data_IF_773588967863
#
_entry.id   IF_773588967863
#
_cell.length_a   1.000
_cell.length_b   1.000
_cell.length_c   1.000
_cell.angle_alpha   90.00
_cell.angle_beta   90.00
_cell.angle_gamma   90.00
#
_symmetry.space_group_name_H-M   'P 1'
#
loop_
_entity.id
_entity.type
_entity.pdbx_description
1 polymer ?
#
# COMPACT_ATOMS: atom_id res chain seq x y z
N UNK A 1 -18.56 19.82 -26.77
CA UNK A 1 -17.44 20.88 -26.93
C UNK A 1 -17.60 21.56 -25.37
N UNK A 2 -17.17 20.21 -24.57
CA UNK A 2 -16.94 20.16 -23.31
C UNK A 2 -15.14 21.03 -22.62
N UNK A 3 -15.02 22.07 -22.81
CA UNK A 3 -13.62 22.40 -22.30
C UNK A 3 -13.46 23.05 -21.21
N UNK A 4 -13.84 21.93 -20.00
CA UNK A 4 -14.29 22.42 -18.49
C UNK A 4 -12.93 22.98 -17.70
N UNK A 5 -12.16 24.13 -18.14
CA UNK A 5 -11.12 24.45 -17.76
C UNK A 5 -11.19 24.26 -16.27
N UNK A 6 -10.18 23.89 -15.46
CA UNK A 6 -9.98 23.80 -13.94
C UNK A 6 -10.08 24.94 -13.01
N UNK A 7 -10.04 26.61 -13.62
CA UNK A 7 -10.35 27.41 -13.06
C UNK A 7 -10.74 28.29 -14.61
N UNK A 8 -11.42 29.15 -13.71
CA UNK A 8 -12.72 29.87 -14.48
C UNK A 8 -12.52 31.23 -14.09
N UNK A 9 -12.47 32.21 -14.56
CA UNK A 9 -12.68 33.91 -14.68
C UNK A 9 -13.95 34.35 -14.85
N UNK A 10 -14.91 34.67 -13.79
CA UNK A 10 -16.44 34.99 -14.39
C UNK A 10 -16.13 37.07 -14.56
N UNK A 11 -16.18 37.24 -15.83
CA UNK A 11 -15.91 37.82 -16.43
C UNK A 11 -16.98 39.43 -16.28
N UNK A 12 -18.15 39.13 -15.55
CA UNK A 12 -19.01 39.26 -14.80
C UNK A 12 -18.89 40.20 -13.77
N UNK A 13 -18.13 39.68 -13.22
CA UNK A 13 -18.00 40.01 -11.38
C UNK A 13 -16.72 41.04 -11.37
N UNK A 14 -15.28 40.31 -12.39
CA UNK A 14 -14.35 40.85 -12.32
C UNK A 14 -14.08 42.28 -12.79
N UNK A 15 -14.14 43.18 -11.65
CA UNK A 15 -13.92 44.61 -11.64
C UNK A 15 -12.21 45.20 -12.18
N UNK A 16 -10.90 44.11 -12.42
CA UNK A 16 -9.76 44.88 -12.78
C UNK A 16 -8.34 44.84 -11.88
N UNK A 17 -8.98 44.88 -10.92
CA UNK A 17 -7.82 45.85 -9.43
C UNK A 17 -7.16 45.07 -9.26
N UNK A 18 -6.22 43.93 -10.50
CA UNK A 18 -5.17 43.52 -10.36
C UNK A 18 -4.47 42.47 -9.30
N UNK A 19 -5.26 42.23 -8.16
CA UNK A 19 -4.53 41.73 -7.07
C UNK A 19 -4.44 40.56 -7.35
N UNK A 20 -4.82 39.79 -7.99
CA UNK A 20 -4.40 38.24 -8.46
C UNK A 20 -3.29 38.47 -8.99
N UNK A 21 -3.02 39.06 -9.96
CA UNK A 21 -0.95 39.02 -10.40
C UNK A 21 -0.59 39.34 -9.73
N UNK A 22 -0.48 40.05 -8.35
CA UNK A 22 -0.11 39.95 -7.43
C UNK A 22 0.41 39.09 -6.58
N UNK A 23 -0.36 38.14 -6.50
CA UNK A 23 -0.70 37.09 -5.49
C UNK A 23 -0.12 35.74 -6.05
N UNK A 24 -0.17 35.77 -7.27
CA UNK A 24 0.23 34.52 -8.10
C UNK A 24 1.76 34.20 -8.66
N UNK A 25 2.29 33.33 -7.06
CA UNK A 25 3.66 33.30 -7.03
C UNK A 25 4.59 32.59 -8.53
N UNK A 26 3.40 31.72 -9.22
CA UNK A 26 4.05 31.60 -10.63
C UNK A 26 3.66 32.41 -11.88
N UNK A 27 2.98 33.71 -11.74
CA UNK A 27 2.85 34.56 -12.86
C UNK A 27 1.68 34.30 -13.87
N UNK A 28 0.74 33.13 -13.49
CA UNK A 28 -0.09 32.60 -14.39
C UNK A 28 -1.07 33.45 -14.74
N UNK A 29 -1.25 34.89 -14.40
CA UNK A 29 -2.87 35.81 -14.51
C UNK A 29 -1.99 36.81 -15.30
N UNK A 30 -2.54 37.19 -16.56
CA UNK A 30 -2.02 38.24 -17.17
C UNK A 30 -3.45 39.31 -17.33
N UNK A 31 -3.60 40.70 -17.36
CA UNK A 31 -4.75 41.44 -17.48
C UNK A 31 -4.92 41.57 -19.18
N UNK A 32 -6.05 41.37 -19.52
CA UNK A 32 -6.42 41.53 -20.64
C UNK A 32 -7.66 42.39 -20.66
N UNK A 33 -8.04 43.20 -21.52
CA UNK A 33 -9.48 44.13 -21.60
C UNK A 33 -10.00 44.58 -20.68
N UNK A 34 -8.90 44.76 -19.42
CA UNK A 34 -9.38 45.11 -18.06
C UNK A 34 -10.25 43.47 -17.45
N UNK A 35 -9.75 42.56 -18.04
CA UNK A 35 -10.36 41.59 -16.98
C UNK A 35 -9.08 40.24 -16.96
N UNK A 36 -8.67 39.94 -16.03
CA UNK A 36 -8.16 38.70 -15.62
C UNK A 36 -8.34 37.65 -16.46
N UNK A 37 -6.92 37.15 -17.16
CA UNK A 37 -6.97 36.13 -18.00
C UNK A 37 -5.97 35.34 -17.08
N UNK A 38 -6.33 33.94 -17.33
CA UNK A 38 -5.09 32.53 -16.31
C UNK A 38 -4.58 32.24 -17.33
N UNK A 39 -3.31 32.37 -17.63
CA UNK A 39 -3.00 30.94 -18.42
C UNK A 39 -2.48 29.64 -18.11
N UNK A 40 -3.19 28.80 -17.98
CA UNK A 40 -3.38 27.26 -17.54
C UNK A 40 -2.09 26.56 -17.93
N UNK A 41 -1.39 26.66 -18.85
CA UNK A 41 0.29 26.18 -19.08
C UNK A 41 0.98 26.64 -17.83
N UNK A 42 0.96 27.59 -16.95
CA UNK A 42 1.60 27.75 -15.98
C UNK A 42 0.77 28.44 -14.42
N UNK A 43 -0.45 27.53 -14.69
CA UNK A 43 -1.14 27.90 -13.19
C UNK A 43 -1.05 26.31 -12.54
N UNK A 44 -0.81 26.08 -11.30
CA UNK A 44 -0.15 24.71 -10.69
C UNK A 44 -1.48 24.55 -9.99
N UNK A 45 -2.80 25.53 -9.81
CA UNK A 45 -4.39 25.44 -9.40
C UNK A 45 -4.58 25.49 -8.05
N UNK A 46 -3.31 26.06 -7.17
CA UNK A 46 -2.91 26.75 -6.00
C UNK A 46 -4.07 27.07 -5.03
N UNK A 47 -4.84 27.89 -5.98
CA UNK A 47 -5.86 28.50 -4.94
C UNK A 47 -6.04 30.02 -4.69
N UNK A 48 -4.74 30.13 -4.51
CA UNK A 48 -4.18 32.02 -4.12
C UNK A 48 -5.13 32.99 -4.61
N UNK A 49 -5.35 32.92 -5.91
CA UNK A 49 -6.23 33.98 -6.58
C UNK A 49 -7.87 33.79 -6.03
N UNK A 50 -8.11 32.57 -6.12
CA UNK A 50 -9.07 32.76 -5.51
C UNK A 50 -9.58 33.68 -3.85
N UNK A 51 -8.66 33.38 -3.04
CA UNK A 51 -8.96 33.50 -1.98
C UNK A 51 -8.80 35.03 -1.59
N UNK A 52 -8.00 35.96 -2.58
CA UNK A 52 -7.61 36.84 -2.60
C UNK A 52 -8.76 37.99 -3.73
N UNK A 53 -9.38 36.88 -4.34
CA UNK A 53 -10.48 38.02 -5.38
C UNK A 53 -11.70 38.27 -4.05
N UNK A 54 -12.25 39.92 -3.48
CA UNK A 54 -12.94 40.73 -2.85
C UNK A 54 -14.22 40.77 -3.52
N UNK A 55 -14.31 39.89 -5.25
CA UNK A 55 -15.50 40.28 -6.07
C UNK A 55 -16.07 38.64 -6.30
N UNK A 56 -14.80 37.61 -6.13
CA UNK A 56 -15.73 36.52 -5.88
C UNK A 56 -15.77 35.94 -7.74
N UNK A 57 -14.74 36.48 -8.79
CA UNK A 57 -14.57 36.65 -10.01
C UNK A 57 -13.71 35.11 -10.18
N UNK A 58 -13.10 34.85 -9.63
CA UNK A 58 -12.02 33.66 -9.74
C UNK A 58 -12.85 31.88 -9.08
N UNK A 59 -13.34 32.01 -10.37
CA UNK A 59 -14.08 29.89 -9.59
C UNK A 59 -12.97 28.90 -10.14
N UNK A 60 -12.37 28.48 -8.91
CA UNK A 60 -11.56 27.19 -8.99
C UNK A 60 -12.57 25.50 -8.62
N UNK A 61 -12.71 25.08 -9.95
CA UNK A 61 -13.61 23.87 -9.69
C UNK A 61 -12.70 23.17 -9.60
N UNK A 62 -12.67 23.28 -7.79
CA UNK A 62 -11.94 21.75 -7.29
C UNK A 62 -13.19 20.65 -7.66
N UNK A 63 -12.45 19.46 -8.59
CA UNK A 63 -13.09 18.27 -8.22
C UNK A 63 -13.30 18.08 -7.23
N UNK A 64 -14.55 17.75 -6.84
CA UNK A 64 -14.87 17.33 -5.42
C UNK A 64 -14.64 15.82 -5.14
N UNK A 65 -13.74 15.52 -4.73
CA UNK A 65 -13.17 14.01 -4.75
C UNK A 65 -14.77 13.47 -4.74
N UNK A 66 -15.17 12.87 -5.70
CA UNK A 66 -15.97 12.10 -6.20
C UNK A 66 -15.90 11.13 -4.65
N UNK A 67 -17.00 11.23 -3.62
CA UNK A 67 -17.33 10.15 -2.42
C UNK A 67 -17.76 8.63 -3.54
N UNK A 68 -16.61 8.25 -4.20
CA UNK A 68 -16.78 6.95 -4.94
C UNK A 68 -17.74 5.84 -3.88
N UNK A 69 -18.60 5.52 -4.31
CA UNK A 69 -19.43 4.47 -3.28
C UNK A 69 -18.63 3.31 -2.99
N UNK A 70 -18.30 2.88 -2.20
CA UNK A 70 -17.16 1.99 -1.54
C UNK A 70 -17.71 0.83 -1.53
N UNK A 71 -19.33 0.71 -1.55
CA UNK A 71 -20.28 -0.35 -0.80
C UNK A 71 -19.75 -1.77 -1.72
N UNK A 72 -19.08 -2.01 -2.18
CA UNK A 72 -18.64 -2.96 -3.23
C UNK A 72 -17.89 -3.58 -3.08
N UNK A 73 -16.62 -2.63 -1.70
CA UNK A 73 -15.66 -3.62 -1.52
C UNK A 73 -15.59 -4.13 0.31
N UNK A 74 -15.27 -5.19 -0.34
CA UNK A 74 -15.63 -6.25 1.59
C UNK A 74 -14.34 -7.03 1.27
N UNK A 75 -14.08 -7.62 2.65
CA UNK A 75 -12.89 -8.51 3.16
C UNK A 75 -11.84 -7.73 3.05
N UNK A 76 -10.94 -8.52 4.34
CA UNK A 76 -9.58 -7.61 4.28
C UNK A 76 -8.83 -9.15 4.01
N UNK A 77 -7.62 -8.57 3.46
CA UNK A 77 -7.17 -9.17 2.64
C UNK A 77 -5.50 -9.37 2.92
N UNK A 78 -4.54 -10.56 3.22
CA UNK A 78 -3.17 -10.33 3.76
C UNK A 78 -2.33 -11.30 2.84
N UNK A 79 -1.32 -10.50 2.02
CA UNK A 79 -0.67 -11.08 1.22
C UNK A 79 0.13 -11.97 2.03
N UNK A 80 0.20 -12.96 1.33
CA UNK A 80 0.92 -14.33 2.19
C UNK A 80 2.71 -14.41 1.24
N UNK A 81 3.58 -13.75 1.94
CA UNK A 81 5.22 -14.03 2.03
C UNK A 81 5.68 -15.43 1.36
N UNK A 82 5.60 -15.64 0.43
CA UNK A 82 6.39 -17.13 -0.24
C UNK A 82 7.83 -17.04 0.04
N UNK A 83 8.90 -17.70 0.25
CA UNK A 83 10.48 -17.91 -0.01
C UNK A 83 10.62 -19.64 -0.19
N UNK A 84 10.99 -19.68 -1.61
CA UNK A 84 11.31 -21.15 -1.65
C UNK A 84 9.97 -22.37 -1.38
N UNK A 85 8.70 -21.78 -1.74
CA UNK A 85 7.74 -22.91 -1.50
C UNK A 85 7.05 -22.62 0.34
N UNK A 86 8.19 -21.94 1.27
CA UNK A 86 7.51 -21.51 2.57
C UNK A 86 7.32 -20.47 2.66
N UNK A 87 5.62 -20.19 3.60
CA UNK A 87 5.51 -18.91 4.09
C UNK A 87 6.11 -18.68 4.97
N UNK A 88 6.20 -17.21 4.96
CA UNK A 88 7.23 -16.18 5.85
C UNK A 88 6.79 -16.40 7.12
N UNK A 89 7.56 -15.85 8.45
CA UNK A 89 6.51 -16.12 9.33
C UNK A 89 5.56 -14.55 10.10
N UNK A 90 6.06 -13.70 8.94
CA UNK A 90 5.48 -12.23 8.79
C UNK A 90 4.27 -12.67 8.62
N UNK A 91 3.50 -13.38 7.45
CA UNK A 91 2.11 -13.59 6.70
C UNK A 91 1.76 -14.06 7.86
N UNK A 92 1.95 -14.96 9.26
CA UNK A 92 1.40 -15.64 10.27
C UNK A 92 0.95 -14.34 11.40
N UNK A 93 1.94 -13.71 11.53
CA UNK A 93 1.56 -12.02 12.79
C UNK A 93 0.60 -11.15 11.29
N UNK A 94 0.63 -11.40 10.11
CA UNK A 94 -0.62 -10.39 9.53
C UNK A 94 -1.40 -10.81 9.35
N UNK A 95 -1.98 -12.78 9.36
CA UNK A 95 -3.18 -13.41 10.02
C UNK A 95 -4.29 -13.14 11.51
N UNK A 96 -2.84 -12.74 12.17
CA UNK A 96 -3.58 -12.78 13.92
C UNK A 96 -4.32 -11.35 13.50
N UNK A 97 -3.48 -10.28 13.42
CA UNK A 97 -3.78 -8.90 13.32
C UNK A 97 -5.43 -8.72 12.10
N UNK A 98 -4.71 -9.10 10.70
CA UNK A 98 -5.65 -9.05 10.09
C UNK A 98 -7.00 -9.46 10.32
N UNK A 99 -7.00 -10.69 11.62
CA UNK A 99 -8.07 -11.43 12.04
C UNK A 99 -9.30 -10.43 13.35
N UNK A 100 -8.24 -10.16 13.72
CA UNK A 100 -9.08 -9.10 14.37
C UNK A 100 -9.47 -7.48 14.01
N UNK A 101 -8.99 -7.68 12.86
CA UNK A 101 -9.65 -6.55 11.97
C UNK A 101 -10.86 -6.81 11.13
N UNK A 102 -10.99 -7.79 10.65
CA UNK A 102 -11.85 -8.37 10.13
C UNK A 102 -13.20 -8.92 10.99
N UNK A 103 -12.76 -9.09 12.41
CA UNK A 103 -13.85 -9.99 13.27
C UNK A 103 -14.66 -7.96 13.51
N UNK A 104 -13.65 -6.96 14.12
CA UNK A 104 -14.54 -5.61 14.23
C UNK A 104 -15.20 -5.10 12.63
N UNK A 105 -14.76 -5.82 11.82
CA UNK A 105 -15.61 -5.26 10.16
C UNK A 105 -16.91 -5.86 9.95
N UNK A 106 -17.00 -7.14 10.72
CA UNK A 106 -17.41 -8.51 10.59
C UNK A 106 -17.55 -8.86 9.11
N UNK A 107 -16.57 -8.73 8.63
CA UNK A 107 -16.08 -9.60 7.29
C UNK A 107 -14.91 -10.72 6.89
N UNK A 108 -14.53 -11.46 5.86
CA UNK A 108 -13.96 -12.45 6.33
C UNK A 108 -12.87 -11.80 5.76
N UNK A 109 -12.02 -12.87 7.26
CA UNK A 109 -10.47 -12.72 6.42
C UNK A 109 -10.06 -13.38 4.98
N UNK A 110 -9.07 -13.17 4.17
CA UNK A 110 -8.54 -13.70 2.77
C UNK A 110 -7.21 -13.60 2.53
N UNK A 111 -6.48 -14.97 2.75
CA UNK A 111 -5.08 -14.59 1.74
C UNK A 111 -4.63 -14.96 0.77
N UNK A 112 -3.77 -14.15 -0.43
CA UNK A 112 -3.24 -14.14 -1.13
C UNK A 112 -1.81 -14.94 -1.19
N UNK A 113 -1.76 -15.87 -1.75
CA UNK A 113 -0.76 -16.94 -1.96
C UNK A 113 -0.38 -17.26 -3.16
N UNK A 114 0.91 -16.74 -3.83
CA UNK A 114 2.09 -16.44 -5.10
C UNK A 114 2.60 -16.90 -5.42
N UNK A 115 2.64 -18.18 -5.46
CA UNK A 115 3.93 -19.59 -5.90
C UNK A 115 3.51 -20.83 -6.87
N UNK A 116 4.67 -21.20 -6.77
CA UNK A 116 4.78 -22.92 -7.39
C UNK A 116 4.22 -23.86 -6.62
N UNK A 117 3.77 -25.09 -6.40
CA UNK A 117 3.18 -26.11 -5.73
C UNK A 117 2.61 -25.76 -4.47
N UNK A 118 2.06 -24.62 -4.00
CA UNK A 118 2.14 -24.22 -2.43
C UNK A 118 1.00 -24.70 -1.76
N UNK A 119 -0.03 -25.68 -2.33
CA UNK A 119 -1.13 -25.98 -1.41
C UNK A 119 -0.95 -26.47 -0.45
N UNK A 120 0.30 -27.05 -0.16
CA UNK A 120 0.36 -27.29 1.52
C UNK A 120 0.19 -26.19 2.24
N UNK A 121 0.68 -25.27 2.05
CA UNK A 121 0.78 -23.61 2.63
C UNK A 121 -0.12 -23.34 2.75
N UNK A 122 -1.26 -23.40 1.81
CA UNK A 122 -2.08 -22.85 1.72
C UNK A 122 -2.94 -23.66 3.03
N UNK A 123 -2.94 -24.93 3.15
CA UNK A 123 -3.78 -25.49 4.79
C UNK A 123 -3.00 -24.83 5.74
N UNK A 124 -1.84 -24.51 5.82
CA UNK A 124 -1.28 -23.74 6.97
C UNK A 124 -1.48 -22.57 7.27
N UNK A 125 -1.84 -22.02 6.15
CA UNK A 125 -2.51 -20.18 6.17
C UNK A 125 -4.01 -20.26 6.93
N UNK A 126 -4.70 -21.47 6.39
CA UNK A 126 -6.16 -22.07 6.95
C UNK A 126 -5.92 -22.44 7.95
N UNK A 127 -5.56 -22.93 8.48
CA UNK A 127 -4.92 -23.48 10.01
C UNK A 127 -4.80 -22.26 11.24
N UNK A 128 -3.96 -21.16 10.72
CA UNK A 128 -3.30 -19.72 11.38
C UNK A 128 -4.97 -18.53 11.46
N UNK A 129 -5.70 -19.02 10.51
CA UNK A 129 -6.97 -18.28 10.62
C UNK A 129 -7.55 -17.81 9.53
N UNK A 130 -7.08 -18.07 8.29
CA UNK A 130 -7.71 -17.51 7.20
C UNK A 130 -9.32 -18.04 6.38
N UNK A 131 -9.93 -17.52 6.15
CA UNK A 131 -11.50 -18.05 5.95
C UNK A 131 -11.10 -18.28 4.38
N UNK A 132 -10.26 -17.08 3.30
CA UNK A 132 -10.36 -17.76 2.28
C UNK A 132 -8.96 -17.52 2.01
N UNK A 133 -8.46 -18.31 1.17
CA UNK A 133 -7.27 -18.74 0.20
C UNK A 133 -7.65 -18.21 -1.03
N UNK A 134 -6.75 -17.28 -1.69
CA UNK A 134 -6.35 -17.16 -3.08
C UNK A 134 -5.55 -17.87 -3.58
N UNK A 135 -5.35 -18.89 -4.46
CA UNK A 135 -4.00 -19.21 -4.81
C UNK A 135 -4.11 -18.96 -6.18
N UNK A 136 -2.97 -18.67 -6.75
CA UNK A 136 -1.96 -18.92 -7.53
C UNK A 136 -1.37 -19.43 -8.49
N UNK A 137 -1.20 -20.73 -8.18
CA UNK A 137 0.06 -21.61 -8.85
C UNK A 137 0.19 -21.45 -10.13
N UNK A 138 1.38 -20.99 -10.32
CA UNK A 138 2.15 -20.99 -12.05
C UNK A 138 3.82 -21.04 -11.49
N UNK A 139 4.46 -21.93 -12.38
CA UNK A 139 5.94 -22.19 -12.53
C UNK A 139 6.53 -21.13 -12.56
N UNK A 140 6.20 -20.08 -13.71
CA UNK A 140 6.66 -18.63 -13.62
C UNK A 140 6.53 -17.76 -12.38
N UNK A 141 6.31 -18.39 -11.62
CA UNK A 141 6.10 -17.33 -9.97
C UNK A 141 7.13 -18.00 -8.71
N UNK A 142 7.57 -19.36 -9.41
CA UNK A 142 9.01 -19.76 -8.38
C UNK A 142 9.78 -18.96 -8.06
N UNK A 143 10.51 -18.16 -8.88
CA UNK A 143 11.54 -16.95 -8.50
C UNK A 143 10.59 -15.92 -8.42
N UNK A 144 10.86 -14.79 -7.10
CA UNK A 144 10.17 -13.58 -7.04
C UNK A 144 10.41 -12.85 -7.92
N UNK A 145 9.37 -12.21 -8.73
CA UNK A 145 9.88 -10.82 -9.71
C UNK A 145 8.98 -10.13 -9.43
N UNK A 146 8.82 -8.69 -9.58
CA UNK A 146 8.17 -7.07 -9.25
C UNK A 146 6.84 -7.26 -10.42
N UNK A 147 6.96 -7.29 -11.50
CA UNK A 147 6.66 -7.23 -12.76
C UNK A 147 5.16 -8.44 -12.65
N UNK A 148 5.70 -9.72 -13.14
CA UNK A 148 4.51 -10.58 -12.77
C UNK A 148 3.65 -10.51 -11.22
N UNK A 149 4.05 -10.55 -10.41
CA UNK A 149 3.28 -10.78 -9.16
C UNK A 149 2.63 -9.45 -9.05
N UNK A 150 3.05 -8.11 -9.09
CA UNK A 150 2.35 -6.72 -9.25
C UNK A 150 1.10 -6.93 -10.22
N UNK A 151 1.14 -7.44 -11.48
CA UNK A 151 -0.22 -8.06 -12.67
C UNK A 151 -0.77 -8.35 -11.71
N UNK A 152 -0.29 -9.69 -11.81
CA UNK A 152 -1.66 -10.84 -11.45
C UNK A 152 -2.44 -10.39 -10.02
N UNK A 153 -1.50 -9.45 -8.80
CA UNK A 153 -2.00 -9.11 -7.54
C UNK A 153 -3.13 -8.02 -8.21
N UNK A 154 -2.53 -7.03 -8.72
CA UNK A 154 -3.79 -5.46 -9.36
C UNK A 154 -5.25 -6.54 -10.02
N UNK A 155 -4.94 -7.87 -10.51
CA UNK A 155 -5.95 -8.61 -11.38
C UNK A 155 -6.76 -9.08 -10.44
N UNK A 156 -6.21 -9.55 -9.51
CA UNK A 156 -6.85 -10.18 -8.36
C UNK A 156 -7.89 -9.08 -7.46
N UNK A 157 -6.95 -7.80 -6.95
CA UNK A 157 -7.69 -6.70 -6.42
C UNK A 157 -8.43 -6.05 -6.90
N UNK A 158 -8.44 -5.93 -8.49
CA UNK A 158 -9.82 -5.29 -9.75
C UNK A 158 -11.18 -6.28 -9.01
N UNK A 159 -10.74 -8.06 -9.64
CA UNK A 159 -11.94 -8.53 -9.37
C UNK A 159 -12.66 -8.77 -8.41
N UNK A 160 -11.94 -8.89 -7.49
CA UNK A 160 -12.79 -8.92 -5.73
C UNK A 160 -12.66 -7.84 -4.69
N UNK A 161 -12.26 -6.55 -5.55
CA UNK A 161 -12.14 -5.65 -4.91
C UNK A 161 -12.36 -5.29 -3.35
N UNK A 162 -11.06 -6.04 -2.46
CA UNK A 162 -10.93 -6.24 -1.43
C UNK A 162 -11.17 -4.42 -0.37
N UNK A 163 -11.49 -4.13 0.63
CA UNK A 163 -11.17 -3.31 1.54
C UNK A 163 -9.86 -2.52 1.89
N UNK A 164 -9.59 -4.03 2.50
CA UNK A 164 -8.09 -3.57 3.17
C UNK A 164 -6.87 -4.71 2.43
N UNK A 165 -6.01 -4.18 2.19
CA UNK A 165 -4.60 -4.75 1.73
C UNK A 165 -3.63 -5.10 3.09
N UNK A 166 -3.24 -6.16 3.49
CA UNK A 166 -2.15 -5.75 4.56
C UNK A 166 -0.42 -6.74 3.80
N UNK A 167 0.39 -6.04 4.13
CA UNK A 167 1.57 -6.98 3.43
C UNK A 167 2.97 -6.39 4.55
N UNK A 168 3.93 -7.34 4.17
CA UNK A 168 4.78 -8.01 5.01
C UNK A 168 5.64 -6.46 4.80
N UNK A 169 6.31 -6.14 5.52
CA UNK A 169 7.49 -4.55 4.93
C UNK A 169 8.87 -5.19 5.09
N UNK A 170 8.66 -6.25 4.49
CA UNK A 170 10.33 -7.12 3.98
C UNK A 170 10.56 -6.12 2.18
N UNK A 171 11.75 -6.75 2.11
CA UNK A 171 11.99 -6.26 1.08
C UNK A 171 11.09 -6.37 -0.61
N UNK A 172 10.80 -7.75 -0.27
CA UNK A 172 9.45 -8.21 -1.16
C UNK A 172 8.17 -7.34 -1.14
N UNK A 173 7.81 -7.40 -0.10
CA UNK A 173 6.44 -6.75 0.40
C UNK A 173 6.51 -5.13 -0.28
N UNK A 174 7.38 -4.41 0.56
CA UNK A 174 7.68 -2.83 0.12
C UNK A 174 7.86 -2.86 -1.43
N UNK A 175 8.36 -4.02 -1.75
CA UNK A 175 9.03 -3.76 -3.59
C UNK A 175 7.32 -3.99 -4.24
N UNK A 176 6.50 -4.83 -4.08
CA UNK A 176 5.52 -5.12 -4.24
C UNK A 176 4.27 -4.19 -4.57
N UNK A 177 3.96 -3.81 -3.20
CA UNK A 177 2.90 -2.96 -2.43
C UNK A 177 2.79 -1.91 -3.08
N UNK A 178 4.50 -1.45 -3.23
CA UNK A 178 3.95 0.06 -3.58
C UNK A 178 3.81 0.22 -5.14
N UNK A 179 4.48 -0.87 -5.97
CA UNK A 179 3.72 -0.78 -7.60
C UNK A 179 2.57 -0.79 -7.60
N UNK A 180 1.63 -1.88 -6.81
CA UNK A 180 0.23 -2.14 -7.00
C UNK A 180 -0.75 -0.83 -6.13
N UNK A 181 -0.14 -0.39 -5.66
CA UNK A 181 -0.90 0.91 -4.77
C UNK A 181 -0.76 1.79 -5.85
N UNK A 182 0.71 2.38 -6.77
CA UNK A 182 0.43 3.45 -7.98
C UNK A 182 -0.53 3.20 -9.03
N UNK A 183 -0.58 1.59 -9.11
CA UNK A 183 -1.18 1.31 -10.24
C UNK A 183 -3.20 1.26 -10.27
N UNK A 184 -3.08 1.05 -9.03
CA UNK A 184 -4.93 1.14 -8.21
C UNK A 184 -5.24 3.06 -8.34
N UNK A 185 -4.12 3.31 -7.69
CA UNK A 185 -3.89 4.71 -7.62
C UNK A 185 -4.81 4.74 -5.67
N UNK A 186 -4.11 3.66 -5.19
CA UNK A 186 -4.75 3.84 -3.33
C UNK A 186 -3.50 4.44 -2.69
N UNK A 187 -4.52 4.49 -2.11
CA UNK A 187 -3.36 4.92 -0.45
C UNK A 187 -3.07 3.83 0.45
N UNK A 188 -0.94 3.81 -0.08
CA UNK A 188 -0.71 2.94 1.00
C UNK A 188 0.31 3.60 2.13
N UNK A 189 0.28 3.32 3.35
CA UNK A 189 1.11 3.57 4.53
C UNK A 189 2.31 2.08 4.75
N UNK A 190 3.41 2.75 4.73
CA UNK A 190 4.58 2.00 4.91
C UNK A 190 4.95 1.74 6.75
N UNK A 191 5.14 0.69 6.72
CA UNK A 191 6.46 0.24 8.06
C UNK A 191 4.93 0.63 8.97
N UNK A 192 4.03 -0.18 9.42
CA UNK A 192 3.04 0.18 9.99
C UNK A 192 3.32 -0.79 11.49
N UNK A 193 2.99 -0.43 12.65
CA UNK A 193 3.57 -0.91 14.15
C UNK A 193 2.21 -1.29 14.74
N UNK A 194 0.89 -0.19 14.34
CA UNK A 194 -0.17 -0.47 14.92
C UNK A 194 -1.12 -0.64 13.64
N UNK A 195 -2.43 -1.03 13.99
CA UNK A 195 -3.29 -1.09 12.53
C UNK A 195 -4.97 -1.41 13.48
N UNK A 196 -5.35 -0.38 13.74
CA UNK A 196 -7.10 -0.37 14.01
C UNK A 196 -7.89 -0.04 13.02
N UNK A 197 -8.92 0.20 13.63
CA UNK A 197 -10.52 0.34 12.90
C UNK A 197 -11.30 1.00 13.49
N UNK A 198 -11.41 2.22 13.33
CA UNK A 198 -12.30 3.21 13.45
C UNK A 198 -13.56 2.54 13.52
N UNK A 199 -14.45 2.18 14.44
CA UNK A 199 -15.97 2.03 14.52
C UNK A 199 -16.83 2.88 14.15
N UNK A 200 -16.45 4.24 14.08
CA UNK A 200 -17.47 4.92 13.25
C UNK A 200 -17.30 5.19 11.80
N UNK A 201 -16.49 5.21 11.31
CA UNK A 201 -16.43 5.49 9.90
C UNK A 201 -15.77 4.07 9.39
N UNK A 202 -15.64 3.22 10.32
CA UNK A 202 -15.09 2.06 9.54
C UNK A 202 -13.51 1.99 8.55
N UNK A 203 -13.22 3.22 8.72
CA UNK A 203 -12.03 3.23 8.48
C UNK A 203 -10.76 2.55 9.05
N UNK A 204 -9.42 2.02 8.35
CA UNK A 204 -8.36 1.51 9.03
C UNK A 204 -7.36 2.62 9.61
N UNK A 205 -6.88 2.79 11.23
CA UNK A 205 -6.21 3.96 11.70
C UNK A 205 -5.02 3.09 11.32
N UNK A 206 -3.78 3.15 10.82
CA UNK A 206 -2.76 3.33 10.34
C UNK A 206 -1.56 3.65 11.06
N UNK A 207 -0.89 3.14 12.46
CA UNK A 207 -0.28 3.89 13.06
C UNK A 207 1.22 3.50 12.54
N UNK A 208 1.70 4.49 12.28
CA UNK A 208 3.44 4.52 12.15
C UNK A 208 4.59 5.38 12.72
N UNK A 209 5.12 4.81 13.01
CA UNK A 209 6.93 5.75 13.33
C UNK A 209 7.62 6.48 12.12
N UNK A 210 7.27 7.61 11.95
CA UNK A 210 7.72 9.38 11.28
C UNK A 210 9.20 9.47 11.73
N UNK A 211 10.25 10.08 11.34
CA UNK A 211 11.69 10.85 11.74
C UNK A 211 12.33 9.94 12.74
N UNK A 212 12.35 8.97 12.02
CA UNK A 212 13.70 7.84 12.76
C UNK A 212 13.01 7.29 14.23
N UNK A 213 11.48 7.53 14.37
CA UNK A 213 11.10 6.92 15.55
C UNK A 213 10.55 7.84 16.96
N UNK A 214 10.58 9.22 16.01
CA UNK A 214 10.21 10.07 17.03
C UNK A 214 8.88 10.94 17.27
N UNK A 215 8.23 10.57 15.72
CA UNK A 215 6.60 11.06 15.86
C UNK A 215 6.09 9.64 15.40
N UNK A 216 4.97 9.82 15.96
CA UNK A 216 3.91 8.60 16.12
C UNK A 216 2.95 8.98 15.39
N UNK A 217 2.21 8.76 13.55
CA UNK A 217 1.35 9.40 12.90
C UNK A 217 0.08 8.31 12.82
N UNK A 218 -0.39 8.99 12.98
CA UNK A 218 -1.78 7.57 12.88
C UNK A 218 -2.19 8.28 11.37
N UNK A 219 -2.17 7.46 10.01
CA UNK A 219 -2.84 8.21 8.84
C UNK A 219 -3.96 7.42 8.69
N UNK A 220 -4.85 8.21 8.07
CA UNK A 220 -6.07 7.25 7.42
C UNK A 220 -6.60 7.66 5.75
N UNK A 221 -6.91 6.90 5.20
CA UNK A 221 -6.96 7.04 3.92
C UNK A 221 -8.70 6.76 3.49
N UNK A 222 -9.58 7.99 3.65
CA UNK A 222 -10.79 7.92 3.13
C UNK A 222 -11.19 7.93 2.06
N UNK A 223 -10.91 8.40 0.89
CA UNK A 223 -11.09 8.62 0.14
C UNK A 223 -10.55 7.61 -1.22
N UNK A 224 -9.56 6.52 -0.19
CA UNK A 224 -9.12 5.64 -1.59
C UNK A 224 -9.51 4.16 -0.99
N UNK A 225 -9.54 2.87 -2.03
CA UNK A 225 -9.73 2.14 -1.99
C UNK A 225 -8.72 1.12 -3.04
N UNK A 226 -8.47 -0.02 -2.67
CA UNK A 226 -7.96 -0.30 -1.45
C UNK A 226 -7.50 -0.23 -0.36
N UNK A 227 -7.52 0.11 1.04
CA UNK A 227 -6.75 0.59 2.15
C UNK A 227 -5.42 -0.01 2.05
N UNK A 228 -4.26 0.31 1.72
CA UNK A 228 -3.45 -0.69 2.01
C UNK A 228 -2.18 -0.04 2.77
N UNK A 229 -1.60 -1.25 3.69
CA UNK A 229 -0.89 -1.30 4.65
C UNK A 229 0.69 -2.22 4.29
N UNK A 230 1.92 -1.60 4.77
CA UNK A 230 2.97 -2.89 4.67
C UNK A 230 2.88 -2.79 6.72
N UNK A 231 3.17 -3.80 7.64
CA UNK A 231 3.43 -4.08 8.91
C UNK A 231 4.16 -4.73 8.97
N UNK A 232 5.61 -4.02 9.87
CA UNK A 232 6.69 -4.13 10.59
C UNK A 232 6.43 -5.50 10.58
N UNK A 233 7.73 -6.43 10.45
CA UNK A 233 8.14 -7.73 11.20
C UNK A 233 8.43 -7.62 12.71
N UNK A 234 7.86 -8.55 13.13
CA UNK A 234 8.19 -9.02 15.23
C UNK A 234 7.11 -8.09 15.42
N UNK A 235 6.11 -6.69 15.21
CA UNK A 235 5.41 -6.47 15.75
C UNK A 235 4.16 -6.92 16.17
N UNK A 236 3.48 -7.86 15.20
CA UNK A 236 2.16 -8.55 16.15
C UNK A 236 2.33 -10.00 16.52
N UNK A 237 1.55 -10.38 17.24
CA UNK A 237 1.76 -11.88 17.71
C UNK A 237 1.47 -12.76 16.66
N UNK A 238 2.02 -14.13 16.49
CA UNK A 238 1.69 -14.62 15.62
C UNK A 238 0.23 -15.24 15.88
N UNK A 239 -0.48 -15.81 15.14
CA UNK A 239 -1.75 -16.31 15.02
C UNK A 239 -1.81 -18.15 15.52
N UNK A 240 -2.03 -18.53 16.44
CA UNK A 240 -2.22 -19.69 16.90
C UNK A 240 -2.59 -20.47 16.10
N UNK A 241 -2.06 -21.78 15.69
CA UNK A 241 -2.72 -22.50 14.44
C UNK A 241 -3.88 -23.29 15.05
N UNK A 242 -5.09 -23.03 14.60
CA UNK A 242 -6.36 -23.77 14.88
C UNK A 242 -6.40 -25.28 13.92
N UNK A 243 -6.10 -26.42 13.99
CA UNK A 243 -6.30 -27.44 12.78
C UNK A 243 -7.84 -27.68 12.76
N UNK A 244 -8.67 -26.91 13.07
CA UNK A 244 -10.04 -27.49 13.45
C UNK A 244 -10.90 -26.40 12.29
N UNK A 245 -10.22 -25.74 12.00
CA UNK A 245 -10.93 -24.34 10.96
C UNK A 245 -10.92 -24.86 9.21
N UNK A 246 -12.27 -24.81 8.89
CA UNK A 246 -12.11 -24.78 7.68
C UNK A 246 -12.55 -23.36 6.93
N UNK A 247 -11.19 -23.55 5.65
CA UNK A 247 -11.23 -22.63 4.86
C UNK A 247 -10.92 -22.89 3.36
N UNK A 248 -12.15 -21.93 2.30
CA UNK A 248 -11.92 -22.37 0.79
C UNK A 248 -11.16 -21.99 0.13
N UNK A 249 -10.33 -22.80 -0.33
CA UNK A 249 -9.15 -22.36 -1.35
C UNK A 249 -9.81 -21.66 -2.81
N UNK A 250 -9.56 -20.49 -3.10
CA UNK A 250 -9.99 -20.42 -4.37
C UNK A 250 -8.45 -20.16 -5.51
N UNK A 251 -8.67 -21.22 -6.10
CA UNK A 251 -7.39 -21.25 -7.07
C UNK A 251 -7.67 -20.09 -8.74
N UNK A 252 -7.10 -19.49 -9.13
CA UNK A 252 -7.30 -18.21 -9.89
C UNK A 252 -6.49 -18.55 -10.65
N UNK A 253 -6.12 -19.27 -12.32
CA UNK A 253 -5.39 -18.98 -13.65
C UNK A 253 -5.19 -17.87 -14.43
N UNK A 254 -3.98 -17.17 -14.72
CA UNK A 254 -3.96 -16.05 -15.50
C UNK A 254 -3.17 -16.31 -16.53
N UNK A 255 -3.54 -15.40 -17.35
CA UNK A 255 -3.19 -16.27 -18.99
C UNK A 255 -1.31 -15.91 -19.24
N UNK A 256 -0.83 -16.46 -19.35
CA UNK A 256 0.32 -16.56 -20.07
C UNK A 256 1.11 -14.51 -19.99
N UNK A 257 0.75 -14.20 -20.96
CA UNK A 257 1.03 -12.87 -20.98
C UNK A 257 1.16 -11.89 -19.75
N UNK A 258 0.55 -12.36 -19.27
CA UNK A 258 0.55 -11.54 -17.71
C UNK A 258 2.46 -11.37 -17.01
N UNK A 259 2.59 -12.71 -17.27
CA UNK A 259 3.78 -12.99 -16.44
C UNK A 259 5.13 -12.58 -17.45
N UNK A 260 4.87 -11.62 -18.74
CA UNK A 260 5.57 -10.78 -19.16
C UNK A 260 6.94 -9.80 -18.28
N UNK A 261 7.78 -10.52 -18.03
CA UNK A 261 8.80 -9.90 -17.07
C UNK A 261 9.72 -8.79 -17.42
N UNK A 262 10.40 -7.69 -17.61
CA UNK A 262 11.24 -6.79 -18.04
C UNK A 262 12.51 -7.60 -17.32
N UNK A 263 12.82 -8.17 -16.54
CA UNK A 263 14.16 -8.52 -15.77
C UNK A 263 14.07 -10.23 -16.05
N UNK A 264 15.48 -10.17 -16.21
CA UNK A 264 16.00 -11.69 -16.33
C UNK A 264 16.65 -12.08 -14.93
N UNK A 265 16.18 -12.93 -13.97
CA UNK A 265 16.91 -13.69 -12.87
C UNK A 265 17.96 -14.77 -13.54
N UNK A 266 19.56 -14.04 -13.32
CA UNK A 266 20.13 -15.14 -13.66
C UNK A 266 20.76 -15.62 -12.69
N UNK A 267 21.32 -15.43 -11.58
CA UNK A 267 21.66 -15.80 -10.49
C UNK A 267 21.11 -15.85 -8.95
N UNK A 268 21.03 -16.82 -7.95
CA UNK A 268 20.33 -16.86 -7.09
C UNK A 268 21.56 -17.16 -6.57
N UNK A 269 22.23 -16.23 -5.91
CA UNK A 269 23.70 -16.82 -4.92
C UNK A 269 23.03 -16.32 -3.19
N UNK A 270 23.17 -17.91 -3.07
CA UNK A 270 22.29 -18.23 -1.71
C UNK A 270 24.31 -18.12 -1.11
N UNK A 271 24.15 -17.18 0.12
CA UNK A 271 25.23 -17.45 0.69
C UNK A 271 25.12 -18.69 2.00
N UNK A 272 25.29 -19.37 2.05
CA UNK A 272 25.33 -20.85 2.84
C UNK A 272 26.01 -19.98 4.16
N UNK A 273 25.70 -19.35 4.93
CA UNK A 273 25.86 -18.98 6.02
C UNK A 273 25.20 -20.62 6.66
N UNK A 274 25.89 -21.06 7.58
CA UNK A 274 25.67 -21.51 8.56
C UNK A 274 25.33 -21.00 9.79
N UNK A 275 25.48 -19.55 9.80
CA UNK A 275 24.96 -18.76 10.67
C UNK A 275 23.91 -18.65 10.49
N UNK A 276 22.41 -18.68 11.76
CA UNK A 276 21.92 -18.00 11.96
C UNK A 276 21.41 -17.11 11.36
N UNK A 277 20.54 -16.61 10.74
CA UNK A 277 19.65 -15.28 10.26
C UNK A 277 19.40 -14.64 10.97
N UNK A 278 20.05 -13.33 11.29
CA UNK A 278 20.46 -12.15 12.49
C UNK A 278 18.85 -11.75 12.44
N UNK A 279 18.13 -11.15 11.48
CA UNK A 279 16.51 -11.10 11.45
C UNK A 279 16.03 -11.90 12.41
N UNK A 280 16.00 -13.62 12.36
CA UNK A 280 15.38 -14.24 12.61
C UNK A 280 15.84 -14.72 13.99
N UNK A 281 16.91 -14.36 15.06
CA UNK A 281 17.51 -14.73 15.52
C UNK A 281 17.07 -13.52 17.28
N UNK A 282 16.83 -14.50 17.82
CA UNK A 282 15.64 -13.79 19.21
C UNK A 282 16.72 -13.31 20.14
N UNK A 283 18.03 -13.30 20.45
CA UNK A 283 19.39 -12.59 20.78
C UNK A 283 20.07 -12.61 19.79
N UNK A 284 20.56 -11.47 19.89
CA UNK A 284 21.94 -11.06 19.23
C UNK A 284 22.97 -10.41 20.10
N UNK A 285 23.87 -10.97 19.85
CA UNK A 285 25.37 -10.65 20.56
C UNK A 285 26.13 -9.81 19.53
N UNK A 286 26.16 -8.38 19.47
CA UNK A 286 26.95 -7.84 18.75
C UNK A 286 28.32 -7.15 19.26
N UNK A 287 29.55 -7.86 18.37
CA UNK A 287 30.67 -7.25 18.40
C UNK A 287 30.93 -5.93 17.83
N UNK A 288 31.54 -4.76 18.24
CA UNK A 288 31.72 -3.69 17.02
C UNK A 288 33.38 -3.68 17.34
N UNK A 289 33.74 -2.37 16.92
CA UNK A 289 35.05 -2.09 17.30
C UNK A 289 36.06 -2.11 18.59
N UNK A 290 35.15 -2.19 19.43
CA UNK A 290 35.80 -2.26 21.10
C UNK A 290 35.96 -3.61 21.13
N UNK A 291 36.25 -4.51 19.98
CA UNK A 291 36.38 -6.20 20.44
C UNK A 291 37.75 -6.28 20.23
N UNK A 292 38.04 -5.14 19.17
CA UNK A 292 39.78 -5.49 19.14
C UNK A 292 40.69 -6.23 18.25
N UNK A 293 39.96 -7.71 18.10
CA UNK A 293 40.72 -8.26 17.41
C UNK A 293 39.99 -9.09 16.80
N UNK A 294 40.10 -10.06 15.78
CA UNK A 294 39.18 -10.74 15.28
C UNK A 294 38.86 -12.71 16.08
N UNK A 295 39.87 -12.48 17.20
CA UNK A 295 40.07 -13.45 18.32
C UNK A 295 38.98 -13.24 19.07
N UNK A 296 38.85 -12.42 19.31
CA UNK A 296 38.09 -11.81 20.80
C UNK A 296 36.34 -12.15 20.34
N UNK A 297 35.86 -12.27 18.78
CA UNK A 297 34.90 -12.10 18.25
C UNK A 297 34.29 -13.61 18.88
N UNK A 298 35.33 -14.86 19.02
CA UNK A 298 34.79 -15.54 19.52
C UNK A 298 34.15 -16.28 21.00
N UNK A 299 34.22 -15.10 21.97
CA UNK A 299 33.57 -15.05 22.49
C UNK A 299 32.20 -14.18 22.83
N UNK A 300 31.85 -14.25 21.58
CA UNK A 300 30.60 -13.61 21.07
C UNK A 300 29.67 -14.31 20.33
#
# INVERSE_FOLDING_TARGET
>A
MSSSDPIKVLNEKCVGCTLCVKICPFGAITMESKKAVIDLAKCTLCGACVEECKFSAIVLEKKETVVSDFSNYKNVWVFAEQKKGQVQSISFELLGKGRELADKLGVELCAVLLGDKTEEACKELIARGADKVYLVDSPKLKAYQDDPYTKVLTALVAKHKPEIVLCGATTIGRSLISRVAVTLRAGLTADCTGLDIDPKEKLLLQTRPAFGGNIMATIIAPNSRPQMSTVRHKVMKEAEADPKRKGEIIKEEFPDDMYATRTKLIDIVEEIEETINLAEADIIVSGGRGVGSKENFSLI
#
